data_IF_795344390120
#
_entry.id   IF_795344390120
#
_cell.length_a   1.000
_cell.length_b   1.000
_cell.length_c   1.000
_cell.angle_alpha   90.00
_cell.angle_beta   90.00
_cell.angle_gamma   90.00
#
_symmetry.space_group_name_H-M   'P 1'
#
loop_
_entity.id
_entity.type
_entity.pdbx_description
1 polymer ?
#
# COMPACT_ATOMS: atom_id res chain seq x y z
N UNK A 1 -2.54 -33.74 -11.54
CA UNK A 1 -3.58 -33.12 -11.57
C UNK A 1 -4.54 -33.29 -10.16
N UNK A 2 -5.00 -34.17 -10.01
CA UNK A 2 -5.62 -34.80 -8.97
C UNK A 2 -4.95 -34.35 -7.36
N UNK A 3 -3.72 -34.74 -7.01
CA UNK A 3 -3.02 -34.79 -5.89
C UNK A 3 -3.70 -32.79 -5.59
N UNK A 4 -3.11 -31.94 -6.69
CA UNK A 4 -2.97 -30.63 -6.13
C UNK A 4 -4.56 -30.26 -5.64
N UNK A 5 -5.52 -31.22 -6.05
CA UNK A 5 -7.09 -30.38 -5.78
C UNK A 5 -7.12 -30.59 -4.25
N UNK A 6 -7.22 -31.73 -4.46
CA UNK A 6 -7.51 -32.12 -2.61
C UNK A 6 -7.07 -30.96 -1.36
N UNK A 7 -5.45 -30.67 -1.66
CA UNK A 7 -5.06 -30.02 -1.09
C UNK A 7 -5.45 -28.37 -1.18
N UNK A 8 -6.17 -27.94 -1.62
CA UNK A 8 -7.18 -26.80 -1.64
C UNK A 8 -8.30 -26.53 -0.63
N UNK A 9 -8.68 -28.00 -0.59
CA UNK A 9 -9.53 -28.09 0.65
C UNK A 9 -9.39 -27.55 1.92
N UNK A 10 -8.00 -28.26 2.55
CA UNK A 10 -7.36 -28.12 3.80
C UNK A 10 -6.64 -26.50 4.06
N UNK A 11 -6.57 -25.82 3.02
CA UNK A 11 -6.45 -24.17 3.12
C UNK A 11 -7.20 -23.70 3.66
N UNK A 12 -8.97 -24.21 2.93
CA UNK A 12 -9.85 -23.70 2.76
C UNK A 12 -10.80 -23.76 3.72
N UNK A 13 -10.89 -24.53 4.74
CA UNK A 13 -11.04 -25.42 6.11
C UNK A 13 -10.50 -24.19 7.06
N UNK A 14 -8.76 -23.85 6.87
CA UNK A 14 -8.70 -23.09 8.49
C UNK A 14 -9.06 -21.59 7.62
N UNK A 15 -8.89 -21.05 6.46
CA UNK A 15 -9.80 -19.66 6.42
C UNK A 15 -11.34 -19.90 6.52
N UNK A 16 -12.01 -21.01 6.12
CA UNK A 16 -13.65 -20.41 6.83
C UNK A 16 -14.08 -20.69 8.75
N UNK A 17 -12.54 -21.58 9.04
CA UNK A 17 -12.94 -21.48 10.62
C UNK A 17 -12.32 -20.31 11.36
N UNK A 18 -11.41 -19.60 10.56
CA UNK A 18 -11.00 -18.38 11.08
C UNK A 18 -11.97 -16.92 10.91
N UNK A 19 -11.68 -16.60 12.01
CA UNK A 19 -12.29 -15.06 11.97
C UNK A 19 -10.97 -14.24 11.48
N UNK A 20 -10.97 -13.49 10.26
CA UNK A 20 -9.72 -12.88 9.94
C UNK A 20 -8.52 -13.57 9.97
N UNK A 21 -8.15 -13.98 9.15
CA UNK A 21 -6.65 -15.24 8.81
C UNK A 21 -6.12 -13.94 7.19
N UNK A 22 -4.88 -13.38 7.61
CA UNK A 22 -4.12 -13.37 6.37
C UNK A 22 -2.77 -14.44 6.41
N UNK A 23 -3.13 -15.49 4.96
CA UNK A 23 -1.60 -16.09 5.01
C UNK A 23 -1.24 -15.68 3.59
N UNK A 24 0.16 -15.54 3.64
CA UNK A 24 0.99 -15.82 2.72
C UNK A 24 1.88 -17.79 2.58
N UNK A 25 1.00 -17.69 1.76
CA UNK A 25 1.27 -19.20 1.24
C UNK A 25 3.23 -19.49 0.67
N UNK A 26 3.84 -20.95 1.18
CA UNK A 26 4.79 -20.77 1.12
C UNK A 26 5.00 -20.62 -1.07
N UNK A 27 4.39 -20.75 -1.71
CA UNK A 27 4.35 -19.85 -3.17
C UNK A 27 4.10 -18.24 -3.35
N UNK A 28 4.38 -17.46 -2.36
CA UNK A 28 3.80 -16.23 -2.53
C UNK A 28 2.16 -16.25 -2.57
N UNK A 29 1.51 -16.95 -2.19
CA UNK A 29 -0.08 -16.85 -2.45
C UNK A 29 -0.52 -16.48 -1.55
N UNK A 30 -1.27 -15.01 -1.69
CA UNK A 30 -1.93 -14.31 -0.68
C UNK A 30 -3.45 -14.53 -0.69
N UNK A 31 -3.68 -15.06 0.04
CA UNK A 31 -5.44 -15.33 0.26
C UNK A 31 -5.87 -14.34 1.51
N UNK A 32 -6.79 -13.92 1.45
CA UNK A 32 -7.45 -12.73 2.13
C UNK A 32 -9.16 -13.18 2.22
N UNK A 33 -9.51 -14.10 3.33
CA UNK A 33 -10.53 -14.25 3.70
C UNK A 33 -11.55 -13.48 3.90
N UNK A 34 -12.01 -12.47 3.90
CA UNK A 34 -13.36 -11.83 4.60
C UNK A 34 -14.58 -13.08 4.14
N UNK A 35 -14.91 -13.33 5.42
CA UNK A 35 -15.99 -13.97 5.61
C UNK A 35 -17.30 -13.29 4.71
N UNK A 36 -17.79 -13.61 3.57
CA UNK A 36 -19.38 -13.39 2.21
C UNK A 36 -20.19 -13.88 3.31
N UNK A 37 -20.86 -13.22 3.98
CA UNK A 37 -22.10 -13.64 4.41
C UNK A 37 -23.29 -14.33 3.41
N UNK A 38 -23.05 -15.88 3.07
CA UNK A 38 -23.69 -16.53 2.55
C UNK A 38 -25.45 -16.15 2.72
N UNK A 39 -25.98 -15.51 1.64
CA UNK A 39 -27.27 -15.31 1.74
C UNK A 39 -27.86 -16.92 1.69
N UNK A 40 -28.85 -17.22 2.54
CA UNK A 40 -29.18 -17.91 3.12
C UNK A 40 -31.05 -18.01 2.68
N UNK A 41 -31.81 -18.87 2.12
CA UNK A 41 -32.97 -18.87 1.94
C UNK A 41 -33.90 -18.18 3.17
N UNK A 42 -34.62 -17.64 3.01
CA UNK A 42 -35.40 -17.61 3.83
C UNK A 42 -36.68 -18.73 4.23
N UNK A 43 -36.12 -19.54 5.65
CA UNK A 43 -37.01 -20.13 6.07
C UNK A 43 -37.87 -19.66 7.54
N UNK A 44 -38.71 -19.00 7.13
CA UNK A 44 -39.45 -18.00 8.54
C UNK A 44 -39.76 -18.27 10.16
N UNK A 45 -38.98 -17.99 11.04
CA UNK A 45 -39.59 -18.19 12.02
C UNK A 45 -38.54 -16.86 12.92
N UNK A 46 -39.65 -16.08 13.51
CA UNK A 46 -39.12 -14.39 14.13
C UNK A 46 -38.42 -14.72 15.24
N UNK A 47 -37.22 -14.40 15.18
CA UNK A 47 -36.56 -14.17 16.15
C UNK A 47 -35.31 -13.16 16.04
N UNK A 48 -35.77 -11.80 15.98
CA UNK A 48 -34.48 -10.73 15.45
C UNK A 48 -33.37 -10.79 16.33
N UNK A 49 -31.65 -11.18 15.57
CA UNK A 49 -30.75 -10.42 16.88
C UNK A 49 -30.60 -8.98 16.55
N UNK A 50 -30.11 -8.77 17.69
CA UNK A 50 -29.88 -7.39 18.20
C UNK A 50 -28.95 -6.62 17.62
N UNK A 51 -28.65 -5.96 16.09
CA UNK A 51 -27.51 -5.87 15.48
C UNK A 51 -28.48 -5.12 14.40
N UNK A 52 -28.40 -3.77 14.51
CA UNK A 52 -28.94 -2.72 13.43
C UNK A 52 -27.65 -2.68 12.07
N UNK A 53 -27.84 -3.07 10.86
CA UNK A 53 -27.22 -2.85 10.00
C UNK A 53 -26.58 -0.97 10.23
N UNK A 54 -25.48 -0.88 10.57
CA UNK A 54 -24.60 0.25 10.53
C UNK A 54 -23.87 0.17 9.83
N UNK A 55 -24.05 0.90 8.17
CA UNK A 55 -22.60 1.28 7.37
C UNK A 55 -21.61 1.62 7.93
N UNK A 56 -20.39 1.37 7.28
CA UNK A 56 -19.26 1.65 7.94
C UNK A 56 -19.11 3.07 8.22
N UNK A 57 -19.35 3.70 9.97
CA UNK A 57 -19.50 4.88 9.80
C UNK A 57 -17.42 5.41 9.82
N UNK A 58 -17.57 6.00 9.05
CA UNK A 58 -16.17 6.89 8.42
C UNK A 58 -15.72 7.21 9.96
N UNK A 59 -14.05 6.93 9.63
CA UNK A 59 -13.32 6.92 11.18
C UNK A 59 -13.05 8.66 10.90
N UNK A 60 -14.77 9.21 11.05
CA UNK A 60 -14.19 10.93 11.00
C UNK A 60 -14.72 11.46 13.01
N UNK A 61 -13.61 11.06 13.52
CA UNK A 61 -13.38 11.93 14.86
C UNK A 61 -13.14 13.03 14.14
N UNK A 62 -13.87 13.94 14.45
CA UNK A 62 -13.97 15.54 14.61
C UNK A 62 -12.61 15.92 15.21
N UNK A 63 -11.72 16.31 14.71
CA UNK A 63 -10.97 17.55 15.82
C UNK A 63 -11.26 18.30 16.64
N UNK A 64 -12.36 18.24 17.84
CA UNK A 64 -12.58 18.76 18.92
C UNK A 64 -11.49 18.29 19.81
N UNK A 65 -10.42 19.33 20.25
CA UNK A 65 -9.31 19.65 21.30
C UNK A 65 -9.81 19.12 22.40
N UNK A 66 -10.08 17.48 22.79
CA UNK A 66 -9.71 17.04 23.79
C UNK A 66 -8.98 15.87 23.57
N UNK A 67 -7.58 15.80 23.63
CA UNK A 67 -6.96 14.55 23.92
C UNK A 67 -6.90 13.72 24.97
N UNK A 68 -7.95 12.34 24.38
CA UNK A 68 -8.39 11.63 25.61
C UNK A 68 -7.37 11.04 25.88
N UNK A 69 -6.96 11.14 27.39
CA UNK A 69 -5.71 10.17 28.00
C UNK A 69 -6.28 8.78 28.34
N UNK A 70 -6.51 8.17 26.76
CA UNK A 70 -6.49 6.69 26.77
C UNK A 70 -5.51 5.94 25.99
N UNK A 71 -5.15 4.26 26.33
CA UNK A 71 -4.10 4.01 25.52
C UNK A 71 -4.50 4.70 24.10
N UNK A 72 -3.25 4.96 23.51
CA UNK A 72 -3.61 5.49 21.87
C UNK A 72 -3.75 3.55 21.26
N UNK A 73 -4.58 3.11 20.13
CA UNK A 73 -5.28 2.35 19.82
C UNK A 73 -4.02 1.72 18.96
N UNK A 74 -2.82 1.24 19.88
CA UNK A 74 -1.58 0.88 18.34
C UNK A 74 -2.53 -0.90 17.66
N UNK A 75 -2.03 -0.57 17.02
CA UNK A 75 -2.90 -1.31 16.37
C UNK A 75 -1.38 -2.67 16.40
N UNK A 76 -1.91 -3.80 16.95
CA UNK A 76 -1.23 -4.86 17.79
C UNK A 76 -1.70 -6.14 16.35
N UNK A 77 -0.19 -6.68 15.90
CA UNK A 77 -0.24 -8.11 14.97
C UNK A 77 0.25 -9.07 15.34
N UNK A 78 -0.14 -10.04 14.89
CA UNK A 78 0.51 -11.49 15.37
C UNK A 78 0.63 -12.18 13.94
N UNK A 79 2.19 -12.25 13.86
CA UNK A 79 3.03 -13.17 12.88
C UNK A 79 2.80 -14.34 12.83
N UNK A 80 2.38 -15.38 12.25
CA UNK A 80 2.09 -16.42 12.14
C UNK A 80 3.23 -17.05 11.54
N UNK A 81 4.04 -17.91 12.00
CA UNK A 81 5.58 -18.50 10.53
C UNK A 81 4.59 -20.09 10.92
N UNK A 82 4.80 -20.71 9.79
CA UNK A 82 4.84 -21.68 9.43
C UNK A 82 5.97 -22.72 9.12
N UNK A 83 6.95 -23.07 10.35
CA UNK A 83 7.99 -23.74 10.23
C UNK A 83 7.82 -25.40 10.14
N UNK A 84 7.89 -25.61 8.66
CA UNK A 84 8.37 -26.69 8.06
C UNK A 84 9.53 -27.82 7.77
N UNK A 85 10.72 -27.04 8.17
CA UNK A 85 11.41 -27.16 8.15
C UNK A 85 12.17 -26.87 6.76
N UNK A 86 11.94 -26.56 6.10
CA UNK A 86 12.45 -26.52 4.36
C UNK A 86 12.35 -24.88 3.87
N UNK A 87 13.33 -24.18 3.02
CA UNK A 87 12.69 -23.40 2.12
C UNK A 87 13.17 -24.14 0.79
N UNK A 88 12.64 -23.96 -0.30
CA UNK A 88 12.33 -24.73 -1.45
C UNK A 88 12.95 -26.44 -1.45
N UNK A 89 14.09 -26.28 -2.06
CA UNK A 89 14.98 -27.62 -1.55
C UNK A 89 15.56 -27.64 -0.42
N UNK A 90 16.11 -26.31 0.26
CA UNK A 90 17.38 -26.69 1.48
C UNK A 90 16.76 -26.98 2.75
N UNK A 91 17.16 -27.96 3.64
CA UNK A 91 16.81 -28.11 5.27
C UNK A 91 17.07 -26.16 5.92
N UNK A 92 16.03 -26.09 6.30
CA UNK A 92 16.28 -23.97 7.35
C UNK A 92 17.52 -24.86 8.41
N UNK A 93 18.08 -25.80 9.06
CA UNK A 93 18.59 -26.16 9.77
C UNK A 93 18.20 -25.77 11.08
N UNK A 94 17.03 -25.52 11.37
CA UNK A 94 16.68 -24.76 12.48
C UNK A 94 16.77 -23.38 12.52
N UNK A 95 17.12 -22.30 11.52
CA UNK A 95 17.57 -20.93 11.42
C UNK A 95 16.53 -20.16 11.78
N UNK A 96 15.22 -20.76 12.07
CA UNK A 96 14.02 -20.06 12.61
C UNK A 96 14.34 -19.23 14.21
N UNK A 97 15.07 -20.14 14.85
CA UNK A 97 15.80 -20.08 16.59
C UNK A 97 17.06 -19.22 16.61
N UNK A 98 17.64 -18.96 15.47
CA UNK A 98 18.83 -17.42 15.68
C UNK A 98 18.06 -16.15 15.13
N UNK A 99 16.71 -16.02 15.07
CA UNK A 99 15.97 -15.00 14.91
C UNK A 99 15.04 -14.74 15.88
N UNK A 100 14.53 -15.72 16.64
CA UNK A 100 13.67 -15.49 17.57
C UNK A 100 13.41 -16.22 18.84
N UNK A 101 14.67 -16.88 19.20
CA UNK A 101 14.74 -17.39 20.57
C UNK A 101 14.79 -16.36 21.86
N UNK A 102 15.09 -15.41 21.77
CA UNK A 102 15.49 -14.10 22.86
C UNK A 102 14.68 -12.75 22.66
N UNK A 103 13.92 -12.54 21.60
CA UNK A 103 13.84 -10.78 21.52
C UNK A 103 13.02 -10.45 22.61
N UNK A 104 13.37 -9.65 23.51
CA UNK A 104 12.89 -8.97 24.79
C UNK A 104 11.79 -8.11 24.17
N UNK A 105 11.67 -7.55 23.14
CA UNK A 105 10.54 -6.71 22.53
C UNK A 105 9.22 -7.11 22.05
N UNK A 106 9.17 -8.43 21.64
CA UNK A 106 8.51 -9.43 20.83
C UNK A 106 8.19 -10.78 21.28
N UNK A 107 6.99 -10.94 22.20
CA UNK A 107 7.41 -12.17 23.06
C UNK A 107 7.03 -13.21 21.45
N UNK A 108 7.62 -14.68 21.32
CA UNK A 108 7.45 -15.63 20.50
C UNK A 108 7.04 -16.67 21.08
N UNK A 109 5.62 -17.72 20.92
CA UNK A 109 4.83 -18.51 21.02
C UNK A 109 5.55 -19.78 20.22
N UNK A 110 5.95 -21.26 20.55
CA UNK A 110 6.45 -21.91 19.63
C UNK A 110 5.24 -23.06 19.96
N UNK A 111 4.35 -23.38 18.89
CA UNK A 111 3.11 -24.42 18.88
C UNK A 111 3.75 -25.40 18.25
N UNK A 112 3.32 -26.56 18.69
CA UNK A 112 3.37 -27.87 17.89
C UNK A 112 2.39 -28.00 16.74
N UNK A 113 2.42 -27.58 15.52
CA UNK A 113 1.45 -27.83 14.49
C UNK A 113 0.45 -28.61 14.18
N UNK A 114 1.23 -30.12 14.49
CA UNK A 114 0.43 -31.22 14.14
C UNK A 114 -0.43 -31.35 15.72
N UNK A 115 -0.69 -30.78 16.90
CA UNK A 115 -1.40 -31.00 17.70
C UNK A 115 -2.12 -29.89 17.39
N UNK A 116 -3.62 -29.96 17.07
CA UNK A 116 -4.62 -28.97 16.97
C UNK A 116 -4.94 -28.41 17.83
N UNK A 117 -4.34 -28.75 19.39
CA UNK A 117 -5.65 -28.21 20.25
C UNK A 117 -4.25 -27.02 21.02
N UNK A 118 -3.37 -27.82 20.63
CA UNK A 118 -2.08 -27.05 21.06
C UNK A 118 -2.12 -25.30 20.55
N UNK A 119 -2.39 -25.62 18.99
CA UNK A 119 -2.44 -24.62 18.25
C UNK A 119 -3.56 -23.88 18.04
N UNK A 120 -4.37 -24.05 18.76
CA UNK A 120 -6.15 -23.56 19.06
C UNK A 120 -5.26 -22.62 20.62
N UNK A 121 -4.91 -23.70 21.76
CA UNK A 121 -4.94 -22.43 22.49
C UNK A 121 -3.73 -21.85 23.31
N UNK A 122 -2.68 -21.87 22.79
CA UNK A 122 -2.03 -20.92 22.64
C UNK A 122 -1.81 -19.73 21.31
N UNK A 123 -2.50 -20.30 20.29
CA UNK A 123 -2.47 -19.14 19.56
C UNK A 123 -3.63 -18.21 20.21
N UNK A 124 -4.61 -18.58 20.71
CA UNK A 124 -5.95 -17.44 21.54
C UNK A 124 -4.87 -17.12 22.65
N UNK A 125 -3.86 -17.45 23.62
CA UNK A 125 -2.86 -16.84 24.25
C UNK A 125 -2.29 -16.11 23.65
N UNK A 126 -1.84 -16.30 22.53
CA UNK A 126 -1.20 -14.58 21.76
C UNK A 126 -1.69 -13.99 21.00
N UNK A 127 -3.04 -14.01 20.71
CA UNK A 127 -4.01 -13.44 20.41
C UNK A 127 -4.53 -12.39 21.31
N UNK A 128 -4.65 -13.00 22.79
CA UNK A 128 -5.08 -12.35 23.87
C UNK A 128 -4.08 -11.47 24.43
N UNK A 129 -2.74 -11.92 24.57
CA UNK A 129 -1.51 -10.72 24.60
C UNK A 129 -1.55 -9.55 23.44
N UNK A 130 -1.41 -9.84 22.56
CA UNK A 130 -1.64 -8.70 21.31
C UNK A 130 -2.60 -7.73 21.65
N UNK A 131 -3.71 -8.16 22.08
CA UNK A 131 -4.85 -7.32 22.31
C UNK A 131 -4.81 -6.54 23.99
N UNK A 132 -4.07 -7.30 24.79
CA UNK A 132 -4.48 -6.78 26.37
C UNK A 132 -3.11 -5.39 25.98
N UNK A 133 -1.79 -5.94 25.26
CA UNK A 133 -0.85 -5.22 25.48
C UNK A 133 -0.88 -4.00 24.32
N UNK A 134 -1.55 -4.02 23.02
CA UNK A 134 -1.33 -3.14 21.75
C UNK A 134 -0.09 -3.22 21.37
N UNK A 135 0.44 -4.93 21.14
CA UNK A 135 1.66 -4.85 20.65
C UNK A 135 2.76 -6.34 19.91
N UNK A 136 2.98 -6.20 19.10
CA UNK A 136 3.38 -7.32 18.32
C UNK A 136 3.49 -8.98 19.25
N UNK A 137 3.20 -9.72 18.23
CA UNK A 137 3.69 -11.45 19.01
C UNK A 137 3.71 -11.96 17.60
N UNK A 138 4.43 -13.09 18.06
CA UNK A 138 4.97 -13.96 17.06
C UNK A 138 4.91 -15.74 17.60
N UNK A 139 3.88 -16.46 16.64
CA UNK A 139 3.46 -17.54 16.61
C UNK A 139 4.00 -18.77 16.05
N UNK A 140 5.04 -19.40 15.94
CA UNK A 140 5.94 -20.39 14.84
C UNK A 140 5.04 -21.43 15.23
N UNK A 141 4.76 -22.26 14.17
CA UNK A 141 4.48 -23.81 14.29
C UNK A 141 5.08 -24.64 13.43
N UNK A 142 5.72 -25.35 14.74
CA UNK A 142 6.43 -26.21 14.31
C UNK A 142 6.23 -27.47 14.33
N UNK A 143 7.13 -28.62 13.64
CA UNK A 143 7.00 -29.80 13.79
C UNK A 143 5.60 -30.08 12.42
N UNK A 144 5.67 -29.39 11.47
CA UNK A 144 4.72 -29.12 10.31
C UNK A 144 5.65 -29.90 8.93
N UNK A 145 4.55 -30.81 8.69
CA UNK A 145 4.88 -31.22 7.33
C UNK A 145 4.61 -30.95 5.90
N UNK A 146 5.34 -30.28 5.01
CA UNK A 146 5.40 -30.20 3.69
C UNK A 146 5.49 -31.31 2.84
N UNK A 147 4.07 -31.87 2.58
CA UNK A 147 3.40 -33.45 2.01
C UNK A 147 3.78 -33.48 0.62
N UNK A 148 3.85 -32.07 0.02
CA UNK A 148 4.63 -31.68 -1.55
C UNK A 148 5.70 -30.97 -1.57
N UNK A 149 6.06 -31.28 -2.64
CA UNK A 149 7.32 -29.98 -3.30
C UNK A 149 7.36 -28.67 -2.86
N UNK A 150 7.74 -27.54 -2.85
CA UNK A 150 7.84 -26.20 -3.12
C UNK A 150 6.76 -25.60 -3.58
N UNK A 151 6.43 -26.31 -5.00
CA UNK A 151 5.22 -26.21 -6.08
C UNK A 151 5.19 -27.69 -5.98
N UNK A 152 3.53 -28.23 -6.39
CA UNK A 152 3.31 -29.48 -6.99
C UNK A 152 3.68 -29.60 -8.00
N UNK A 153 4.27 -28.76 -8.71
CA UNK A 153 5.18 -29.74 -10.06
C UNK A 153 6.78 -30.07 -9.56
N UNK A 154 7.10 -29.30 -8.44
CA UNK A 154 8.92 -29.40 -8.18
C UNK A 154 9.01 -31.18 -7.50
N UNK A 155 10.37 -31.77 -7.75
CA UNK A 155 10.02 -33.07 -7.47
C UNK A 155 11.05 -33.09 -6.32
N UNK A 156 10.29 -34.04 -5.57
CA UNK A 156 10.28 -33.57 -4.53
C UNK A 156 11.98 -34.75 -4.21
N UNK A 157 11.80 -35.77 -4.47
CA UNK A 157 12.99 -36.96 -4.59
C UNK A 157 14.49 -36.28 -5.48
N UNK A 158 14.44 -34.72 -6.47
CA UNK A 158 15.61 -34.35 -6.01
C UNK A 158 16.35 -34.16 -4.77
N UNK A 159 15.73 -33.61 -3.52
CA UNK A 159 16.13 -33.06 -2.92
C UNK A 159 15.94 -33.72 -1.17
N UNK A 160 15.18 -34.68 -1.12
CA UNK A 160 14.48 -35.71 -0.35
C UNK A 160 15.14 -37.05 -0.20
N UNK A 161 15.02 -37.53 0.79
CA UNK A 161 15.43 -39.32 0.62
C UNK A 161 13.55 -39.43 0.79
N UNK A 162 14.02 -40.99 -0.30
CA UNK A 162 12.48 -41.82 -0.10
C UNK A 162 11.87 -41.97 1.04
N UNK A 163 12.43 -42.30 2.16
CA UNK A 163 11.76 -42.70 3.45
C UNK A 163 11.37 -41.39 4.03
N UNK A 164 12.22 -39.91 3.78
CA UNK A 164 11.63 -39.11 4.19
C UNK A 164 10.20 -38.43 3.35
N UNK A 165 9.94 -38.69 2.32
CA UNK A 165 8.96 -38.23 1.30
C UNK A 165 7.86 -39.19 1.92
N UNK A 166 8.33 -40.54 2.05
CA UNK A 166 7.33 -41.39 2.55
C UNK A 166 6.39 -41.15 3.71
N UNK A 167 7.33 -41.07 4.87
CA UNK A 167 7.01 -40.70 6.02
C UNK A 167 6.06 -39.70 5.85
N UNK A 168 6.77 -38.48 5.06
CA UNK A 168 5.77 -36.89 4.89
C UNK A 168 4.41 -37.31 4.60
N UNK A 169 4.25 -38.01 3.33
CA UNK A 169 3.09 -38.16 2.70
C UNK A 169 1.93 -39.38 3.75
N UNK A 170 2.70 -39.48 4.68
CA UNK A 170 2.16 -41.20 5.62
C UNK A 170 1.41 -40.31 6.66
N UNK A 171 1.47 -39.45 6.85
CA UNK A 171 1.35 -38.42 8.07
C UNK A 171 -0.19 -38.24 8.06
N UNK A 172 -1.34 -38.67 9.22
CA UNK A 172 -2.05 -38.21 8.85
C UNK A 172 -3.01 -37.19 9.82
N UNK A 173 -2.78 -35.69 9.38
CA UNK A 173 -2.94 -34.65 10.13
C UNK A 173 -4.45 -34.42 10.38
N UNK A 174 -5.23 -34.32 9.04
CA UNK A 174 -6.35 -34.14 9.43
C UNK A 174 -7.46 -35.15 10.09
N UNK A 175 -6.68 -36.41 10.19
CA UNK A 175 -7.29 -37.66 10.75
C UNK A 175 -7.36 -37.21 12.42
N UNK A 176 -6.09 -36.94 12.66
CA UNK A 176 -5.14 -36.49 13.85
C UNK A 176 -6.50 -35.27 14.23
N UNK A 177 -6.55 -34.61 13.63
CA UNK A 177 -7.57 -32.90 14.04
C UNK A 177 -8.55 -33.84 14.56
N UNK A 178 -9.60 -34.62 13.25
CA UNK A 178 -10.66 -34.63 13.69
C UNK A 178 -11.18 -35.90 14.74
N UNK A 179 -9.78 -36.40 15.30
CA UNK A 179 -10.11 -37.52 16.73
C UNK A 179 -10.45 -36.57 17.67
N UNK A 180 -9.09 -35.43 17.68
CA UNK A 180 -8.63 -34.52 18.59
C UNK A 180 -10.21 -33.31 18.62
N UNK A 181 -10.59 -33.07 17.99
CA UNK A 181 -12.67 -32.40 17.67
C UNK A 181 -13.45 -33.30 18.19
N UNK A 182 -13.46 -34.77 18.07
CA UNK A 182 -14.48 -35.11 18.60
C UNK A 182 -14.23 -35.40 20.04
N UNK A 183 -13.02 -36.19 20.35
CA UNK A 183 -12.65 -36.21 22.00
C UNK A 183 -13.41 -34.77 22.51
N UNK A 184 -12.54 -33.76 22.04
CA UNK A 184 -13.23 -32.33 22.36
C UNK A 184 -14.67 -31.68 22.75
N UNK A 185 -14.94 -32.62 21.34
CA UNK A 185 -16.30 -31.23 21.25
C UNK A 185 -17.90 -32.31 21.27
N UNK A 186 -17.37 -33.58 21.17
CA UNK A 186 -18.16 -34.86 21.07
C UNK A 186 -19.80 -34.07 20.11
N UNK A 187 -19.28 -33.86 18.76
CA UNK A 187 -20.52 -32.77 18.62
C UNK A 187 -20.86 -33.50 17.16
N UNK A 188 -19.75 -34.02 16.22
CA UNK A 188 -19.79 -34.86 14.88
C UNK A 188 -19.03 -36.11 14.94
N UNK A 189 -19.07 -36.55 13.82
CA UNK A 189 -18.45 -38.39 13.39
C UNK A 189 -17.37 -37.67 12.25
N UNK A 190 -16.06 -38.22 12.27
CA UNK A 190 -14.90 -38.26 10.93
C UNK A 190 -15.95 -38.27 9.79
N UNK A 191 -16.44 -39.29 9.60
CA UNK A 191 -17.24 -39.59 8.17
C UNK A 191 -18.17 -37.98 7.54
N UNK A 192 -18.90 -37.19 8.76
CA UNK A 192 -20.03 -36.80 8.36
C UNK A 192 -19.31 -34.85 7.91
N UNK A 193 -17.47 -35.09 9.18
CA UNK A 193 -17.20 -33.89 8.38
C UNK A 193 -16.39 -33.89 6.96
N UNK A 194 -16.02 -35.06 6.67
CA UNK A 194 -14.82 -35.20 5.58
C UNK A 194 -15.82 -35.40 4.06
N UNK A 195 -17.08 -35.79 4.34
CA UNK A 195 -18.31 -35.56 3.58
C UNK A 195 -18.73 -33.95 2.71
N UNK A 196 -19.22 -33.63 4.05
CA UNK A 196 -19.40 -32.00 4.09
C UNK A 196 -18.33 -31.60 3.00
N UNK A 197 -16.68 -31.75 3.34
CA UNK A 197 -15.54 -31.12 2.88
C UNK A 197 -15.49 -31.24 1.73
N UNK A 198 -15.27 -32.76 1.15
CA UNK A 198 -14.87 -33.01 -0.02
C UNK A 198 -16.11 -32.43 -0.99
N UNK A 199 -17.58 -32.56 -0.73
CA UNK A 199 -18.55 -32.59 -1.51
C UNK A 199 -18.64 -31.54 -2.03
N UNK A 200 -18.79 -30.39 -1.27
CA UNK A 200 -18.64 -28.94 -1.69
C UNK A 200 -17.49 -27.93 -2.21
N UNK A 201 -16.17 -28.41 -2.00
CA UNK A 201 -15.59 -27.55 -2.20
C UNK A 201 -14.88 -27.91 -3.33
N UNK A 202 -15.07 -28.96 -4.29
CA UNK A 202 -14.93 -29.54 -5.06
C UNK A 202 -15.73 -29.29 -6.32
N UNK A 203 -17.47 -28.65 -5.97
CA UNK A 203 -18.20 -28.70 -7.31
C UNK A 203 -18.08 -27.31 -7.48
N UNK A 204 -17.66 -26.33 -6.23
CA UNK A 204 -17.30 -25.31 -6.43
C UNK A 204 -16.77 -24.81 -7.47
N UNK A 205 -15.75 -25.37 -7.31
CA UNK A 205 -14.40 -24.91 -7.82
C UNK A 205 -14.40 -24.85 -9.26
N UNK A 206 -15.28 -26.51 -9.37
CA UNK A 206 -15.56 -26.74 -10.95
C UNK A 206 -16.31 -25.70 -11.58
N UNK A 207 -17.26 -25.35 -11.13
CA UNK A 207 -18.38 -24.53 -10.97
C UNK A 207 -17.65 -23.10 -11.26
N UNK A 208 -16.83 -22.63 -10.50
CA UNK A 208 -16.04 -21.18 -10.72
C UNK A 208 -15.10 -20.83 -11.93
N UNK A 209 -16.05 -19.42 -12.36
CA UNK A 209 -15.71 -19.05 -13.85
C UNK A 209 -14.33 -19.24 -13.99
N UNK A 210 -13.66 -19.29 -14.64
CA UNK A 210 -12.05 -19.55 -15.03
C UNK A 210 -11.66 -18.23 -15.90
N UNK A 211 -10.85 -17.31 -15.50
CA UNK A 211 -10.41 -16.47 -16.09
C UNK A 211 -9.47 -16.86 -17.19
N UNK A 212 -9.80 -16.47 -18.32
CA UNK A 212 -9.25 -16.82 -19.78
C UNK A 212 -8.02 -16.14 -19.88
N UNK A 213 -7.29 -16.19 -20.94
CA UNK A 213 -5.70 -15.56 -21.51
C UNK A 213 -6.64 -13.93 -22.09
N UNK A 214 -7.85 -14.04 -22.58
CA UNK A 214 -8.35 -12.66 -23.04
C UNK A 214 -8.76 -11.86 -22.41
N UNK A 215 -9.51 -12.44 -21.09
CA UNK A 215 -9.59 -11.61 -19.82
C UNK A 215 -8.31 -11.26 -19.55
N UNK A 216 -7.74 -11.48 -19.18
CA UNK A 216 -6.06 -11.04 -18.96
C UNK A 216 -5.77 -10.23 -19.59
N UNK A 217 -5.78 -10.01 -20.69
CA UNK A 217 -4.86 -9.30 -22.15
C UNK A 217 -5.84 -8.20 -22.02
N UNK A 218 -7.29 -8.38 -21.95
CA UNK A 218 -8.15 -6.97 -22.19
C UNK A 218 -7.91 -6.20 -20.61
N UNK A 219 -7.64 -6.93 -19.42
CA UNK A 219 -7.40 -6.27 -18.29
C UNK A 219 -6.22 -5.35 -18.27
N UNK A 220 -4.83 -5.91 -18.48
CA UNK A 220 -3.92 -5.45 -18.49
C UNK A 220 -3.61 -4.33 -19.45
N UNK A 221 -4.33 -4.79 -20.72
CA UNK A 221 -4.47 -3.53 -21.60
C UNK A 221 -5.57 -2.24 -21.51
N UNK A 222 -6.22 -2.64 -20.61
CA UNK A 222 -7.19 -1.59 -19.99
C UNK A 222 -6.13 0.17 -19.71
N UNK A 223 -7.09 1.14 -20.25
CA UNK A 223 -6.37 2.33 -19.77
C UNK A 223 -6.48 2.95 -18.50
N UNK A 224 -5.76 3.97 -18.12
CA UNK A 224 -5.36 4.12 -16.80
C UNK A 224 -6.92 4.30 -16.04
N UNK A 225 -7.46 4.06 -14.41
CA UNK A 225 -8.34 4.24 -14.25
C UNK A 225 -8.76 6.09 -14.44
N UNK A 226 -10.56 5.89 -14.67
CA UNK A 226 -10.73 6.88 -15.21
C UNK A 226 -10.93 8.00 -14.21
N UNK A 227 -10.70 9.42 -14.64
CA UNK A 227 -11.02 10.26 -13.57
C UNK A 227 -12.68 11.59 -13.90
N UNK A 228 -13.31 11.56 -12.77
CA UNK A 228 -14.50 12.56 -12.84
C UNK A 228 -13.79 13.81 -13.48
N UNK A 229 -14.51 14.35 -13.85
CA UNK A 229 -14.03 15.73 -14.83
C UNK A 229 -14.29 17.11 -13.50
N UNK A 230 -13.08 17.65 -13.87
CA UNK A 230 -12.72 19.15 -13.09
C UNK A 230 -14.08 19.43 -12.75
N UNK A 231 -14.78 19.78 -13.57
CA UNK A 231 -15.83 20.91 -13.49
C UNK A 231 -17.18 20.01 -11.89
N UNK A 232 -16.92 18.85 -11.56
CA UNK A 232 -17.28 18.41 -11.05
C UNK A 232 -17.55 18.61 -9.37
N UNK A 233 -16.23 18.93 -8.71
CA UNK A 233 -15.91 18.77 -7.32
C UNK A 233 -15.76 20.03 -6.43
N UNK A 234 -15.68 21.08 -7.08
CA UNK A 234 -15.19 22.44 -6.22
C UNK A 234 -15.93 23.28 -5.40
N UNK A 235 -16.54 23.64 -4.32
CA UNK A 235 -16.48 24.61 -3.72
C UNK A 235 -15.66 25.34 -3.09
N UNK A 236 -15.63 26.99 -3.43
CA UNK A 236 -15.03 28.20 -3.27
C UNK A 236 -14.47 28.07 -1.55
N UNK A 237 -13.11 28.25 -1.26
CA UNK A 237 -12.52 27.81 0.07
C UNK A 237 -12.49 29.51 0.34
N UNK A 238 -12.97 30.04 1.52
CA UNK A 238 -13.13 31.47 2.23
C UNK A 238 -11.65 31.93 3.17
N UNK A 239 -10.60 31.32 2.90
CA UNK A 239 -9.33 31.47 3.80
C UNK A 239 -8.25 32.26 3.24
N UNK A 240 -8.23 33.42 4.17
CA UNK A 240 -6.77 34.22 4.08
C UNK A 240 -5.77 33.70 3.66
N UNK A 241 -4.69 34.66 2.94
CA UNK A 241 -2.92 34.10 2.69
C UNK A 241 -2.33 34.30 3.93
N UNK A 242 -1.92 33.26 4.80
CA UNK A 242 -0.44 33.08 5.26
C UNK A 242 -0.25 32.02 4.87
N UNK A 243 1.33 32.31 4.47
CA UNK A 243 2.68 31.71 4.31
C UNK A 243 2.16 30.36 4.10
N UNK A 244 1.12 29.54 2.99
CA UNK A 244 0.92 28.38 3.04
C UNK A 244 1.74 27.38 1.96
N UNK A 245 2.40 26.34 2.22
CA UNK A 245 2.95 25.42 0.84
C UNK A 245 0.99 24.76 0.49
N UNK A 246 1.27 24.15 -0.64
CA UNK A 246 -0.02 23.68 -1.47
C UNK A 246 -0.23 21.90 -0.48
N UNK A 247 0.80 21.63 0.19
CA UNK A 247 0.28 20.10 0.55
C UNK A 247 -0.15 20.03 2.24
N UNK A 248 0.60 20.78 2.84
CA UNK A 248 -1.02 21.22 4.26
C UNK A 248 -2.31 22.37 4.01
N UNK A 249 -2.60 21.97 2.36
CA UNK A 249 -3.65 22.71 1.87
C UNK A 249 -5.12 21.30 1.70
N UNK A 250 -4.22 20.47 1.25
CA UNK A 250 -5.06 19.60 0.41
C UNK A 250 -5.26 18.78 1.74
N UNK A 251 -4.47 18.30 2.70
CA UNK A 251 -4.74 17.27 3.37
C UNK A 251 -5.67 17.94 4.85
N UNK A 252 -5.82 19.23 5.05
CA UNK A 252 -6.61 20.00 5.79
C UNK A 252 -8.04 20.21 4.87
N UNK A 253 -8.23 19.88 3.80
CA UNK A 253 -9.65 19.55 2.72
C UNK A 253 -10.27 18.71 3.43
N UNK A 254 -9.04 17.37 3.21
CA UNK A 254 -9.77 15.95 3.10
C UNK A 254 -8.79 15.37 4.11
N UNK A 255 -9.48 14.87 5.50
CA UNK A 255 -8.87 13.92 6.45
C UNK A 255 -8.53 12.35 5.96
N UNK A 256 -9.14 11.86 4.48
CA UNK A 256 -9.08 10.85 3.78
C UNK A 256 -7.49 11.03 3.21
N UNK A 257 -6.68 12.50 3.31
CA UNK A 257 -5.40 12.42 2.88
C UNK A 257 -4.40 12.01 3.67
N UNK A 258 -3.30 11.62 3.86
CA UNK A 258 -2.50 11.16 4.53
C UNK A 258 -1.05 10.80 4.27
N UNK A 259 0.15 11.57 4.80
CA UNK A 259 1.09 12.26 3.81
C UNK A 259 2.24 12.15 5.22
N UNK A 260 2.78 10.88 4.50
CA UNK A 260 4.24 10.27 5.67
C UNK A 260 5.39 10.18 4.95
N UNK A 261 6.97 9.83 5.95
CA UNK A 261 7.79 10.27 4.75
C UNK A 261 8.67 10.46 5.67
N UNK A 262 9.81 9.97 5.49
CA UNK A 262 11.38 10.35 6.23
C UNK A 262 11.64 12.00 6.40
N UNK A 263 11.39 12.19 7.64
CA UNK A 263 11.64 13.83 7.98
C UNK A 263 10.84 14.39 8.10
N UNK A 264 9.56 14.29 7.56
CA UNK A 264 8.06 14.81 7.48
C UNK A 264 8.07 15.69 7.88
N UNK A 265 7.69 15.43 9.29
CA UNK A 265 7.52 16.44 10.70
C UNK A 265 8.69 17.02 10.83
N UNK A 266 10.05 17.02 10.44
CA UNK A 266 10.54 18.38 10.59
C UNK A 266 10.92 19.15 9.20
N UNK A 267 9.39 19.09 8.40
CA UNK A 267 9.97 19.77 7.02
C UNK A 267 10.43 18.94 5.81
N UNK A 268 11.18 17.53 6.21
CA UNK A 268 12.01 17.06 5.02
C UNK A 268 12.76 17.49 4.75
N UNK A 269 13.54 17.19 4.13
CA UNK A 269 15.00 17.28 3.57
C UNK A 269 15.06 18.90 3.20
N UNK A 270 14.38 19.28 2.34
CA UNK A 270 14.47 20.61 1.75
C UNK A 270 13.53 21.88 2.30
N UNK A 271 13.07 21.47 3.73
CA UNK A 271 11.92 21.98 4.43
C UNK A 271 10.53 22.45 3.68
N UNK A 272 9.98 21.62 2.78
CA UNK A 272 9.14 21.83 2.07
C UNK A 272 7.93 21.12 2.71
N UNK A 273 7.77 19.74 3.49
CA UNK A 273 6.93 19.97 5.02
C UNK A 273 7.01 20.68 6.51
N UNK A 274 7.87 22.08 5.94
CA UNK A 274 8.34 22.73 7.83
C UNK A 274 6.57 23.23 8.54
N UNK A 275 6.52 22.97 9.07
CA UNK A 275 5.57 23.57 10.48
C UNK A 275 4.14 22.76 9.71
N UNK A 276 4.41 21.56 9.09
CA UNK A 276 2.98 20.66 8.88
C UNK A 276 2.86 19.96 9.95
N UNK A 277 3.77 19.53 10.67
CA UNK A 277 3.56 18.94 12.06
C UNK A 277 2.74 19.79 13.16
N UNK A 278 2.33 21.08 12.76
CA UNK A 278 1.58 22.16 14.08
C UNK A 278 0.31 21.39 13.43
N UNK A 279 -0.49 21.22 12.44
CA UNK A 279 -1.83 21.02 11.55
C UNK A 279 -1.91 19.30 11.89
N UNK A 280 -1.45 18.34 11.84
CA UNK A 280 -1.83 16.84 11.63
C UNK A 280 -0.84 16.23 13.00
N UNK A 281 -1.28 14.93 13.56
CA UNK A 281 -0.79 14.16 14.72
C UNK A 281 0.32 13.94 13.77
N UNK A 282 1.07 12.86 14.71
CA UNK A 282 2.63 12.75 15.01
C UNK A 282 2.32 11.21 13.75
N UNK A 283 1.31 10.79 14.42
CA UNK A 283 1.29 8.99 13.39
C UNK A 283 0.81 9.38 11.90
N UNK A 284 0.36 10.57 11.53
CA UNK A 284 0.24 10.13 9.84
C UNK A 284 1.31 10.92 9.14
N UNK A 285 2.77 11.61 10.09
CA UNK A 285 4.12 12.04 9.32
C UNK A 285 4.98 11.10 9.32
N UNK A 286 5.38 10.65 10.83
CA UNK A 286 6.39 9.95 10.77
C UNK A 286 6.43 8.50 10.36
N UNK A 287 7.43 8.51 9.49
CA UNK A 287 7.98 6.74 9.36
C UNK A 287 9.25 6.67 9.31
N UNK A 288 10.05 5.76 9.89
CA UNK A 288 11.12 5.27 10.16
C UNK A 288 12.35 4.56 9.95
N UNK A 289 11.01 3.42 9.08
CA UNK A 289 12.03 2.38 8.07
C UNK A 289 11.92 2.72 6.89
N UNK A 290 13.01 1.99 6.17
CA UNK A 290 13.41 1.78 4.71
C UNK A 290 12.45 1.88 3.63
N UNK A 291 12.75 2.60 2.46
CA UNK A 291 11.72 2.64 1.26
C UNK A 291 10.63 1.25 0.87
N UNK A 292 11.58 -0.09 0.72
CA UNK A 292 10.43 -1.04 0.86
C UNK A 292 9.23 -0.90 1.91
N UNK A 293 9.18 -0.83 3.52
CA UNK A 293 8.56 -0.79 4.15
C UNK A 293 7.47 0.72 4.34
N UNK A 294 8.26 1.98 3.69
CA UNK A 294 7.30 3.02 3.57
C UNK A 294 6.39 3.08 2.57
N UNK A 295 6.87 2.43 1.27
CA UNK A 295 5.80 1.83 0.03
C UNK A 295 4.99 1.02 0.81
N UNK A 296 4.86 -0.35 1.14
CA UNK A 296 4.51 -1.11 1.99
C UNK A 296 3.33 -0.71 2.76
N UNK A 297 3.91 0.22 3.25
CA UNK A 297 2.35 0.63 4.57
C UNK A 297 1.82 1.80 3.64
N UNK A 298 2.25 2.36 2.69
CA UNK A 298 1.34 3.31 1.59
C UNK A 298 0.37 2.45 0.93
N UNK A 299 0.94 1.25 0.28
CA UNK A 299 -0.28 0.39 -0.27
C UNK A 299 -1.34 0.14 0.50
N UNK A 300 -0.65 -0.70 2.01
CA UNK A 300 -1.99 -1.13 2.77
C UNK A 300 -2.86 -0.10 3.43
N UNK A 301 -2.45 1.51 3.24
CA UNK A 301 -3.18 2.33 3.64
C UNK A 301 -4.41 2.52 2.24
N UNK A 302 -3.53 2.63 1.24
CA UNK A 302 -4.25 2.76 -0.15
C UNK A 302 -4.91 1.50 -0.11
N UNK A 303 -4.97 0.58 0.27
CA UNK A 303 -6.24 -0.63 0.01
C UNK A 303 -7.24 -0.67 0.96
N UNK A 304 -7.13 -0.29 1.88
CA UNK A 304 -8.11 0.58 3.30
C UNK A 304 -8.81 1.79 2.69
N UNK A 305 -8.75 2.07 1.83
CA UNK A 305 -9.39 3.68 1.37
C UNK A 305 -8.43 5.06 1.09
N UNK A 306 -7.47 4.75 2.39
CA UNK A 306 -6.61 6.30 2.23
C UNK A 306 -6.00 6.39 0.77
N UNK A 307 -6.03 8.59 0.79
CA UNK A 307 -5.06 8.64 -0.13
C UNK A 307 -3.86 9.01 0.39
N UNK A 308 -2.81 8.28 -0.46
CA UNK A 308 -1.22 8.48 0.50
C UNK A 308 -0.38 9.56 -0.37
N UNK A 309 0.28 9.79 0.67
CA UNK A 309 1.33 11.03 -0.27
C UNK A 309 2.51 10.42 0.69
N UNK A 310 3.08 9.49 -0.48
CA UNK A 310 5.20 9.10 0.43
C UNK A 310 5.74 10.36 -0.32
N UNK A 311 6.55 10.61 0.93
CA UNK A 311 7.79 11.40 0.57
C UNK A 311 9.13 10.14 0.58
N UNK A 312 10.43 10.55 -0.49
CA UNK A 312 11.15 9.63 -0.32
C UNK A 312 12.61 10.92 -0.59
N UNK A 313 13.36 11.02 0.76
CA UNK A 313 14.02 12.11 0.64
C UNK A 313 15.08 12.29 -0.63
N UNK A 314 15.07 11.31 -1.04
CA UNK A 314 15.99 11.32 -2.82
C UNK A 314 15.19 10.22 -3.44
N UNK A 315 15.39 10.48 -4.65
CA UNK A 315 14.67 9.88 -6.24
C UNK A 315 15.54 8.67 -5.99
N UNK A 316 16.65 8.69 -5.98
CA UNK A 316 17.82 7.30 -6.01
C UNK A 316 17.53 6.60 -4.34
N UNK A 317 16.91 6.74 -3.57
CA UNK A 317 16.44 5.83 -3.07
C UNK A 317 14.69 5.11 -3.22
N UNK A 318 13.96 5.50 -4.27
CA UNK A 318 13.07 4.47 -4.87
C UNK A 318 13.97 3.29 -5.32
N UNK A 319 14.70 2.99 -5.63
CA UNK A 319 15.96 1.70 -5.60
C UNK A 319 15.63 1.25 -5.06
N UNK A 320 15.85 1.24 -3.51
CA UNK A 320 15.61 0.38 -2.30
C UNK A 320 14.15 0.00 -2.17
N UNK A 321 13.21 0.74 -3.01
CA UNK A 321 11.82 0.21 -2.60
C UNK A 321 11.18 -0.19 -4.22
N UNK A 322 12.12 -0.87 -4.64
CA UNK A 322 11.76 -0.62 -6.28
C UNK A 322 10.42 -1.63 -6.67
N UNK A 323 10.69 -2.97 -5.84
CA UNK A 323 10.00 -4.25 -6.12
C UNK A 323 8.09 -3.72 -5.48
N UNK A 324 8.30 -3.28 -4.23
CA UNK A 324 7.02 -2.93 -3.58
C UNK A 324 6.26 -1.21 -4.69
N UNK A 325 7.14 -1.09 -5.07
CA UNK A 325 6.54 0.48 -6.27
C UNK A 325 6.32 -0.10 -7.23
N UNK A 326 6.73 -1.13 -7.71
CA UNK A 326 6.38 -1.82 -9.28
C UNK A 326 5.16 -2.55 -9.23
N UNK A 327 4.96 -3.19 -8.06
CA UNK A 327 3.81 -3.63 -7.38
C UNK A 327 2.56 -2.78 -6.80
N UNK A 328 2.65 -1.68 -6.02
CA UNK A 328 1.62 -0.29 -6.56
C UNK A 328 1.29 -0.04 -7.41
N UNK A 329 1.97 0.18 -8.62
CA UNK A 329 1.87 0.45 -10.11
C UNK A 329 1.03 -0.82 -10.54
N UNK A 330 1.39 -1.60 -10.61
CA UNK A 330 0.78 -2.79 -11.15
C UNK A 330 -0.60 -3.10 -10.64
N UNK A 331 -0.90 -2.91 -9.32
CA UNK A 331 -1.89 -3.62 -8.35
C UNK A 331 -3.32 -3.68 -9.50
N UNK A 332 -3.60 -2.37 -10.02
CA UNK A 332 -5.05 -1.72 -10.23
C UNK A 332 -5.49 -3.12 -11.48
N UNK A 333 -4.45 -3.55 -12.70
CA UNK A 333 -4.79 -4.23 -13.64
C UNK A 333 -4.46 -5.98 -13.05
N UNK A 334 -3.35 -5.68 -11.67
CA UNK A 334 -3.52 -7.38 -11.39
C UNK A 334 -4.87 -7.51 -10.42
N UNK A 335 -5.15 -6.56 -9.87
CA UNK A 335 -7.13 -6.87 -8.81
C UNK A 335 -8.42 -7.06 -9.78
N UNK A 336 -8.02 -6.57 -11.15
CA UNK A 336 -9.16 -6.33 -11.90
C UNK A 336 -9.54 -4.80 -11.48
N UNK A 337 -9.07 -3.91 -11.27
CA UNK A 337 -9.62 -2.69 -10.32
C UNK A 337 -10.20 -2.65 -8.89
N UNK A 338 -9.93 -3.66 -8.77
CA UNK A 338 -10.52 -4.05 -6.71
C UNK A 338 -9.72 -3.40 -6.45
N UNK A 339 -8.31 -2.98 -6.19
CA UNK A 339 -7.74 -2.43 -5.25
C UNK A 339 -6.57 -1.43 -6.18
N UNK A 340 -7.38 -0.38 -6.54
CA UNK A 340 -6.36 0.28 -6.89
C UNK A 340 -5.26 1.15 -6.14
N UNK A 341 -4.42 0.75 -5.76
CA UNK A 341 -3.38 1.34 -5.17
C UNK A 341 -2.87 2.84 -5.08
N UNK A 342 -3.87 3.93 -5.14
CA UNK A 342 -3.57 5.51 -5.39
C UNK A 342 -2.67 5.75 -4.44
N UNK A 343 -1.50 6.51 -5.10
CA UNK A 343 -0.71 6.82 -4.51
C UNK A 343 -0.08 7.91 -5.18
N UNK A 344 0.77 8.99 -3.77
CA UNK A 344 1.64 9.97 -4.95
C UNK A 344 2.64 9.99 -3.67
N UNK A 345 3.89 9.31 -4.89
CA UNK A 345 5.15 9.18 -4.54
C UNK A 345 6.12 10.26 -4.98
N UNK A 346 6.36 10.81 -4.04
CA UNK A 346 6.85 12.40 -4.26
C UNK A 346 8.73 12.45 -4.03
N UNK A 347 9.13 12.54 -4.96
CA UNK A 347 10.81 12.26 -5.34
C UNK A 347 11.12 13.51 -4.53
N UNK A 348 12.29 13.71 -3.78
CA UNK A 348 13.23 15.01 -3.92
C UNK A 348 14.02 14.49 -4.55
N UNK A 349 14.30 15.23 -5.50
CA UNK A 349 14.95 14.97 -6.82
C UNK A 349 16.41 15.87 -7.10
N UNK A 350 17.25 15.15 -7.98
CA UNK A 350 18.68 15.91 -8.25
C UNK A 350 18.69 17.91 -7.84
N UNK A 351 20.34 17.90 -7.95
CA UNK A 351 20.65 18.96 -7.77
C UNK A 351 20.34 19.83 -9.30
N UNK A 352 21.51 19.98 -9.87
CA UNK A 352 21.71 20.31 -12.12
C UNK A 352 21.61 19.05 -12.22
N UNK A 353 20.83 17.60 -12.45
CA UNK A 353 20.79 16.96 -13.39
C UNK A 353 19.43 16.92 -14.14
N UNK A 354 19.28 15.94 -14.83
CA UNK A 354 18.13 15.53 -15.74
C UNK A 354 17.28 14.56 -15.83
N UNK A 355 16.18 14.18 -15.55
CA UNK A 355 15.78 12.96 -15.29
C UNK A 355 14.63 12.64 -16.15
N UNK A 356 14.51 11.40 -16.89
CA UNK A 356 13.51 11.37 -18.10
C UNK A 356 11.89 11.35 -17.47
N UNK A 357 10.81 10.63 -18.40
CA UNK A 357 9.32 11.20 -18.39
C UNK A 357 8.68 10.83 -16.82
N UNK A 358 8.81 12.32 -15.96
CA UNK A 358 8.42 12.31 -14.40
C UNK A 358 7.76 13.43 -14.27
N UNK A 359 6.91 13.91 -13.68
CA UNK A 359 6.41 15.33 -13.34
C UNK A 359 7.17 16.16 -12.41
N UNK A 360 7.54 17.10 -13.27
CA UNK A 360 8.80 17.98 -12.39
C UNK A 360 8.64 19.38 -12.34
N UNK A 361 7.92 19.87 -11.59
CA UNK A 361 7.53 21.38 -11.45
C UNK A 361 8.84 22.35 -11.19
N UNK A 362 8.76 23.56 -12.09
CA UNK A 362 9.44 24.50 -12.33
C UNK A 362 9.62 25.32 -11.50
N UNK A 363 8.63 25.77 -10.89
CA UNK A 363 8.06 26.74 -9.97
C UNK A 363 7.17 26.88 -8.49
N UNK A 364 6.98 27.52 -7.54
CA UNK A 364 5.73 27.11 -6.96
C UNK A 364 4.67 27.22 -7.17
N UNK A 365 4.35 27.91 -8.06
CA UNK A 365 2.89 28.05 -8.51
C UNK A 365 2.30 27.10 -9.13
N UNK A 366 3.07 26.04 -9.99
CA UNK A 366 2.48 25.07 -10.84
C UNK A 366 3.15 23.96 -10.31
N UNK A 367 3.85 24.02 -8.81
CA UNK A 367 4.29 22.83 -8.17
C UNK A 367 2.44 22.95 -7.27
N UNK A 368 2.00 23.87 -7.26
CA UNK A 368 0.99 24.12 -6.43
C UNK A 368 -0.28 23.24 -6.89
N UNK A 369 -0.73 23.74 -8.44
CA UNK A 369 -1.85 23.49 -9.19
C UNK A 369 -1.46 21.57 -9.68
N UNK A 370 0.10 21.32 -9.77
CA UNK A 370 0.20 20.30 -10.38
C UNK A 370 0.06 19.18 -9.34
N UNK A 371 0.12 19.59 -8.07
CA UNK A 371 0.10 18.29 -6.73
C UNK A 371 -1.49 18.85 -6.42
N UNK A 372 -2.66 19.67 -6.26
CA UNK A 372 -3.67 19.40 -6.49
C UNK A 372 -4.09 18.52 -7.14
N UNK A 373 -3.85 18.61 -8.40
CA UNK A 373 -4.02 17.45 -9.62
C UNK A 373 -3.84 15.88 -9.17
N UNK A 374 -2.42 15.72 -8.88
CA UNK A 374 -1.53 14.67 -8.02
C UNK A 374 -2.57 13.79 -6.86
N UNK A 375 -3.23 15.00 -6.22
CA UNK A 375 -4.13 14.60 -4.83
C UNK A 375 -5.35 14.05 -5.83
N UNK A 376 -5.88 14.43 -6.81
CA UNK A 376 -6.65 14.46 -6.85
C UNK A 376 -7.02 12.57 -8.01
N UNK A 377 -5.58 13.02 -9.05
CA UNK A 377 -5.02 11.49 -9.70
C UNK A 377 -5.57 10.07 -8.49
N UNK A 378 -4.90 10.64 -7.59
CA UNK A 378 -4.60 9.37 -5.95
C UNK A 378 -5.73 8.82 -5.89
N UNK A 379 -6.93 9.97 -5.83
CA UNK A 379 -8.10 9.46 -5.53
C UNK A 379 -9.09 8.68 -6.43
N UNK A 380 -8.66 8.67 -7.55
CA UNK A 380 -8.74 7.92 -8.42
C UNK A 380 -8.54 6.63 -8.87
N UNK A 381 -7.41 6.47 -7.97
CA UNK A 381 -7.29 5.04 -7.80
C UNK A 381 -5.49 5.48 -8.86
N UNK A 382 -4.86 6.20 -9.29
CA UNK A 382 -3.84 6.10 -9.98
C UNK A 382 -2.52 6.78 -9.27
N UNK A 383 -1.57 6.12 -9.55
CA UNK A 383 -0.25 6.07 -9.25
C UNK A 383 0.32 7.56 -9.89
N UNK A 384 0.93 7.99 -9.44
CA UNK A 384 1.29 9.73 -9.70
C UNK A 384 2.77 9.68 -9.10
N UNK A 385 3.81 10.31 -9.47
CA UNK A 385 4.90 10.32 -9.21
C UNK A 385 5.77 11.55 -8.83
N UNK A 386 5.49 13.23 -8.48
CA UNK A 386 6.12 14.31 -8.47
C UNK A 386 7.29 14.22 -8.24
N UNK A 387 8.00 14.71 -9.11
CA UNK A 387 9.79 14.79 -8.65
C UNK A 387 10.13 16.05 -8.74
N UNK A 388 10.29 16.73 -7.31
CA UNK A 388 11.06 18.26 -7.21
C UNK A 388 12.81 18.16 -7.64
N UNK A 389 12.56 19.34 -7.96
CA UNK A 389 14.45 19.75 -8.33
C UNK A 389 14.52 20.06 -6.98
N UNK A 390 15.45 19.62 -6.14
CA UNK A 390 16.64 20.00 -5.06
C UNK A 390 17.48 21.30 -5.31
N UNK A 391 17.71 21.39 -7.00
CA UNK A 391 18.44 22.88 -6.87
C UNK A 391 17.16 23.58 -6.70
N UNK A 392 15.96 23.98 -7.31
CA UNK A 392 15.11 24.93 -7.58
C UNK A 392 14.61 24.99 -5.91
N UNK A 393 14.46 24.09 -4.96
CA UNK A 393 14.19 24.02 -3.61
C UNK A 393 15.35 24.75 -2.95
N UNK A 394 16.52 24.89 -3.12
CA UNK A 394 17.42 25.85 -2.56
C UNK A 394 17.89 27.01 -3.07
N UNK A 395 17.16 27.36 -3.75
CA UNK A 395 17.08 28.81 -4.63
C UNK A 395 17.20 29.74 -3.51
N UNK A 396 16.30 29.50 -2.62
CA UNK A 396 15.73 30.89 -1.55
C UNK A 396 16.93 30.55 -0.17
N UNK A 397 17.56 29.25 -0.13
CA UNK A 397 18.74 28.94 1.12
C UNK A 397 19.65 29.15 0.55
N UNK A 398 20.44 29.00 -0.32
CA UNK A 398 21.68 29.28 -0.72
C UNK A 398 22.03 30.60 -1.27
N UNK A 399 23.79 31.06 -1.64
CA UNK A 399 23.90 32.58 -1.42
C UNK A 399 23.12 32.69 -2.58
N UNK A 400 22.83 34.34 -2.66
CA UNK A 400 22.55 35.22 -3.59
C UNK A 400 20.84 36.05 -3.07
N UNK A 401 20.02 35.01 -2.07
CA UNK A 401 18.45 35.98 -1.86
C UNK A 401 17.77 36.63 -2.36
N UNK A 402 18.27 36.61 -3.48
CA UNK A 402 17.27 37.23 -4.45
C UNK A 402 15.83 36.84 -4.22
N UNK A 403 15.61 35.85 -3.95
CA UNK A 403 13.47 35.64 -3.79
C UNK A 403 12.74 35.07 -5.28
N UNK A 404 14.13 35.49 -6.47
CA UNK A 404 13.37 36.66 -7.81
C UNK A 404 12.93 35.25 -8.70
N UNK A 405 12.67 34.29 -8.36
CA UNK A 405 12.00 32.87 -8.87
C UNK A 405 10.95 32.26 -7.93
N UNK A 406 10.68 32.74 -7.19
CA UNK A 406 9.10 32.24 -6.26
C UNK A 406 8.24 33.33 -6.71
N UNK A 407 6.88 32.27 -6.46
CA UNK A 407 5.42 32.96 -7.06
C UNK A 407 4.57 33.30 -5.85
N UNK A 408 3.83 34.43 -6.37
CA UNK A 408 2.37 34.16 -5.15
C UNK A 408 2.10 32.80 -4.93
N UNK A 409 1.59 32.26 -3.95
CA UNK A 409 0.75 31.02 -3.77
C UNK A 409 -0.56 31.22 -4.53
N UNK A 410 -1.14 30.40 -5.34
CA UNK A 410 -2.25 30.70 -5.97
C UNK A 410 -3.22 30.18 -5.21
N UNK A 411 -4.60 31.02 -5.15
CA UNK A 411 -5.56 30.57 -4.47
C UNK A 411 -6.27 29.74 -5.52
N UNK A 412 -7.31 28.65 -4.04
CA UNK A 412 -7.91 27.63 -4.82
C UNK A 412 -9.42 28.61 -5.22
N UNK A 413 -9.46 28.77 -6.69
CA UNK A 413 -10.74 29.71 -7.38
C UNK A 413 -11.37 28.85 -7.82
N UNK A 414 -11.15 27.15 -8.12
CA UNK A 414 -12.09 26.54 -8.60
C UNK A 414 -11.03 25.92 -9.69
N UNK A 415 -11.33 25.96 -11.07
CA UNK A 415 -10.70 24.57 -12.11
C UNK A 415 -9.71 24.97 -12.68
N UNK A 416 -9.57 26.45 -12.23
CA UNK A 416 -8.33 27.32 -12.50
C UNK A 416 -6.84 26.73 -12.09
N UNK A 417 -7.15 26.77 -10.97
CA UNK A 417 -6.22 26.41 -10.01
C UNK A 417 -5.98 24.96 -9.73
N UNK A 418 -6.32 23.91 -11.03
CA UNK A 418 -5.48 22.86 -11.17
C UNK A 418 -5.01 22.44 -12.76
N UNK A 419 -3.50 22.02 -12.55
CA UNK A 419 -3.29 21.76 -13.88
C UNK A 419 -3.27 20.11 -14.51
N UNK A 420 -3.64 20.03 -15.90
CA UNK A 420 -3.58 18.82 -15.96
C UNK A 420 -2.60 18.32 -16.83
N UNK A 421 -2.57 17.14 -17.20
CA UNK A 421 -1.33 16.02 -17.57
C UNK A 421 -0.83 16.84 -19.22
N UNK A 422 -2.04 17.59 -19.69
CA UNK A 422 -1.98 17.30 -21.11
C UNK A 422 -1.89 19.29 -21.34
N UNK A 423 -1.56 20.16 -19.92
CA UNK A 423 -1.05 21.52 -20.05
C UNK A 423 -0.02 21.54 -20.00
N UNK A 424 0.15 22.96 -21.36
CA UNK A 424 1.30 22.77 -21.27
C UNK A 424 1.84 24.48 -21.15
N UNK A 425 2.43 24.60 -20.44
CA UNK A 425 2.82 25.98 -19.96
C UNK A 425 3.89 26.40 -21.21
N UNK A 426 3.63 27.57 -21.59
CA UNK A 426 4.63 28.56 -23.00
C UNK A 426 5.11 29.86 -22.47
N UNK A 427 6.32 30.00 -22.51
CA UNK A 427 7.10 31.68 -21.89
C UNK A 427 7.40 31.98 -23.09
N UNK A 428 6.92 32.98 -23.63
CA UNK A 428 6.87 33.79 -24.95
C UNK A 428 6.26 32.71 -26.21
N UNK A 429 6.10 34.02 -26.95
CA UNK A 429 5.10 33.65 -27.85
C UNK A 429 6.31 34.24 -29.75
N UNK A 430 7.75 34.66 -29.31
CA UNK A 430 8.04 35.34 -30.85
C UNK A 430 9.18 34.50 -31.38
N UNK A 431 9.81 33.74 -30.71
CA UNK A 431 10.86 33.07 -30.98
C UNK A 431 11.02 32.05 -32.56
N UNK A 432 12.20 31.67 -33.37
CA UNK A 432 12.25 31.08 -34.00
C UNK A 432 12.68 29.89 -34.08
N UNK A 433 12.85 29.34 -32.66
CA UNK A 433 13.41 28.11 -32.13
C UNK A 433 12.65 27.93 -30.96
N UNK A 434 11.75 26.91 -30.69
CA UNK A 434 11.12 26.24 -29.09
C UNK A 434 12.08 25.12 -28.55
N UNK A 435 11.91 25.25 -27.51
CA UNK A 435 12.75 24.74 -26.31
C UNK A 435 11.57 23.82 -25.66
N UNK A 436 11.82 22.81 -25.76
CA UNK A 436 10.90 21.86 -24.92
C UNK A 436 12.11 21.40 -23.59
N UNK A 437 11.53 21.48 -22.12
CA UNK A 437 12.05 21.51 -21.19
C UNK A 437 10.92 21.04 -19.80
N UNK A 438 11.70 21.14 -18.52
CA UNK A 438 10.84 21.11 -17.78
C UNK A 438 12.05 21.22 -16.42
N UNK A 439 11.26 21.20 -15.10
CA UNK A 439 12.59 21.49 -13.86
C UNK A 439 12.86 22.82 -14.08
N UNK A 440 14.36 22.26 -13.65
CA UNK A 440 15.44 23.46 -14.10
C UNK A 440 15.64 24.05 -14.96
N UNK A 441 15.40 23.16 -16.48
CA UNK A 441 15.67 23.60 -17.67
C UNK A 441 14.86 24.88 -18.12
N UNK A 442 13.63 25.20 -17.53
CA UNK A 442 13.01 26.47 -17.62
C UNK A 442 13.25 27.27 -16.77
N UNK A 443 14.04 27.48 -16.04
CA UNK A 443 15.21 28.80 -15.13
C UNK A 443 16.06 28.77 -15.86
N UNK A 444 16.79 27.91 -16.46
CA UNK A 444 18.11 27.97 -17.32
C UNK A 444 17.93 28.53 -18.96
N UNK A 445 16.57 28.15 -19.31
CA UNK A 445 16.09 28.50 -20.94
C UNK A 445 15.99 30.19 -20.26
N UNK A 446 14.92 30.52 -19.51
CA UNK A 446 14.49 31.94 -19.18
C UNK A 446 15.64 32.74 -18.94
N UNK A 447 16.63 32.41 -18.02
CA UNK A 447 18.05 33.36 -18.10
C UNK A 447 19.15 33.51 -19.46
N UNK A 448 18.96 32.01 -20.21
CA UNK A 448 19.69 31.96 -21.56
C UNK A 448 18.61 33.48 -22.44
N UNK A 449 17.04 32.77 -22.65
CA UNK A 449 16.84 34.39 -23.28
C UNK A 449 16.63 35.39 -22.68
N UNK A 450 16.74 36.08 -21.82
CA UNK A 450 17.14 37.36 -20.70
C UNK A 450 18.63 37.46 -21.40
N UNK A 451 19.62 36.77 -21.31
CA UNK A 451 21.16 37.01 -21.79
C UNK A 451 20.89 37.21 -23.72
N UNK A 452 20.15 36.64 -24.54
CA UNK A 452 19.86 37.02 -25.46
C UNK A 452 19.24 38.04 -26.38
N UNK A 453 18.51 38.38 -25.46
CA UNK A 453 17.41 39.84 -25.56
C UNK A 453 18.38 40.80 -25.18
N UNK A 454 19.80 40.85 -23.80
CA UNK A 454 20.57 41.74 -23.91
C UNK A 454 21.45 42.22 -24.75
N UNK A 455 21.48 41.01 -25.54
CA UNK A 455 22.69 40.68 -26.76
C UNK A 455 21.83 41.76 -28.30
N UNK A 456 20.75 41.78 -27.85
CA UNK A 456 19.91 42.35 -29.61
C UNK A 456 19.53 40.91 -30.18
N UNK A 457 20.05 40.08 -29.66
CA UNK A 457 19.65 38.86 -30.87
C UNK A 457 18.05 37.98 -31.05
N UNK A 458 17.12 38.57 -30.03
CA UNK A 458 15.54 38.25 -29.80
C UNK A 458 15.35 39.59 -29.56
N UNK A 459 14.10 39.95 -30.22
CA UNK A 459 13.72 41.51 -30.16
C UNK A 459 12.53 41.76 -28.80
N UNK A 460 12.36 40.82 -28.24
CA UNK A 460 11.54 40.87 -27.15
C UNK A 460 11.66 40.13 -25.92
N UNK A 461 12.04 40.81 -24.75
CA UNK A 461 11.96 39.80 -23.76
C UNK A 461 11.27 38.96 -22.73
N UNK A 462 9.63 39.08 -23.55
CA UNK A 462 8.25 38.92 -22.94
C UNK A 462 8.84 37.29 -22.62
N UNK A 463 8.72 37.36 -20.87
CA UNK A 463 9.15 36.29 -19.78
C UNK A 463 7.21 35.78 -19.50
N UNK A 464 6.31 36.88 -19.89
CA UNK A 464 4.80 36.50 -19.81
C UNK A 464 4.93 34.68 -19.75
N UNK A 465 4.45 34.09 -18.97
CA UNK A 465 3.82 32.50 -18.67
C UNK A 465 2.20 32.88 -19.73
N UNK A 466 2.06 32.07 -20.70
CA UNK A 466 0.81 31.93 -21.22
C UNK A 466 0.03 30.71 -21.03
N UNK A 467 -0.31 29.54 -20.51
CA UNK A 467 -1.34 28.78 -20.58
C UNK A 467 -2.08 28.09 -21.60
N UNK A 468 -1.19 26.84 -22.25
CA UNK A 468 -1.97 27.17 -23.85
C UNK A 468 -3.24 25.55 -23.97
#
# INVERSE_FOLDING_TARGET
MMATLFLHVEARIAALCGQCFFNIGPCGEETLSSARATTGRRIGTTLSPPWSQSTPTAYTRRASGQIASGPSPWLYTVFGISDNGLTISNSTGGNINTLFNDDPLVPVVRVHGNDMMDVYSKTQHVFDYARRQSAPAVVVYQNLVRRIGHAATYQQNAYLKGEQIKSMAEMQIMECALVQAEEVLSATTYITLLDKFQENAFAITVEEAKVTRDDMVQRVSAPLHPMSSISSILSPSNQTPNDMDAKPEVMREDDSVVYFGEGVRHGGYHLVTAGVAVFFSETHLRFSSGETSLLGAAKGFSQVGLTLIVEIPYAKYLDCGADTFAEIAAMNWLSNGQRPNGTAIRLQGFDRGVFGDVFCYSNGEDCVHGFRNAVRQTKAGRVVMPVDSAFLLNLHYLRGKDRAWERPYPLSDGTASIQDCDSVRRYGNTGTFAIVTYGNGVLNSSKARRTLWKQGKIANEDDRLSVS
#
